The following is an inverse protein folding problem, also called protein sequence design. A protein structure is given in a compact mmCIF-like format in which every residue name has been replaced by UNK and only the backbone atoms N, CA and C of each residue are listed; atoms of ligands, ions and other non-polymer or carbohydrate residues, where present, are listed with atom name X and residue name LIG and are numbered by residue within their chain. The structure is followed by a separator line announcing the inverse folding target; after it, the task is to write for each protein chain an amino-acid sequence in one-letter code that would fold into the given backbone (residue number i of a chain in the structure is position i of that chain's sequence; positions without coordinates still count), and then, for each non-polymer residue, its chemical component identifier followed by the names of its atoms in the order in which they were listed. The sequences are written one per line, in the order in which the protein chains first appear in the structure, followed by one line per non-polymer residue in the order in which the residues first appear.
data_IF_630483574521
#
_entry.id   IF_630483574521
#
_cell.length_a   1.000
_cell.length_b   1.000
_cell.length_c   1.000
_cell.angle_alpha   90.00
_cell.angle_beta   90.00
_cell.angle_gamma   90.00
#
_symmetry.space_group_name_H-M   'P 1'
#
loop_
_entity.id
_entity.type
_entity.pdbx_description
1 polymer ?
#
# COMPACT_ATOMS: atom_id res chain seq x y z
N UNK A 1 -13.09 -62.64 47.56
CA UNK A 1 -12.64 -61.90 47.68
C UNK A 1 -12.37 -61.23 46.26
N UNK A 2 -13.25 -60.68 45.21
CA UNK A 2 -13.16 -60.38 43.82
C UNK A 2 -12.92 -58.86 44.13
N UNK A 3 -11.88 -58.62 43.31
CA UNK A 3 -11.26 -57.36 43.26
C UNK A 3 -12.03 -56.78 41.88
N UNK A 4 -12.97 -55.50 41.70
CA UNK A 4 -13.70 -54.85 40.67
C UNK A 4 -12.62 -54.27 40.01
N UNK A 5 -11.96 -54.05 38.75
CA UNK A 5 -10.89 -52.99 38.55
C UNK A 5 -12.21 -51.75 37.69
N UNK A 6 -12.11 -50.68 37.72
CA UNK A 6 -13.50 -50.00 37.62
C UNK A 6 -12.15 -49.23 36.26
N UNK A 7 -12.29 -49.65 35.13
CA UNK A 7 -11.57 -49.46 34.29
C UNK A 7 -12.38 -47.60 33.75
N UNK A 8 -12.05 -46.54 33.95
CA UNK A 8 -11.97 -45.17 33.64
C UNK A 8 -11.43 -44.37 32.07
N UNK A 9 -12.64 -44.70 31.62
CA UNK A 9 -12.46 -44.48 30.22
C UNK A 9 -12.70 -42.73 29.97
N UNK A 10 -11.51 -42.16 30.14
CA UNK A 10 -11.48 -40.64 29.71
C UNK A 10 -11.61 -40.42 28.52
N UNK A 11 -12.95 -40.22 27.98
CA UNK A 11 -12.85 -39.53 26.57
C UNK A 11 -12.71 -37.88 26.52
N UNK A 12 -11.22 -37.95 25.62
CA UNK A 12 -10.77 -36.37 25.08
C UNK A 12 -11.71 -36.05 24.25
N UNK A 13 -12.27 -35.62 24.26
CA UNK A 13 -13.31 -34.89 23.31
C UNK A 13 -12.07 -33.74 22.56
N UNK A 14 -11.80 -34.23 21.13
CA UNK A 14 -10.81 -33.24 20.29
C UNK A 14 -11.64 -31.91 20.17
N UNK A 15 -11.95 -31.12 20.91
CA UNK A 15 -12.43 -30.16 20.48
C UNK A 15 -11.61 -29.60 19.43
N UNK A 16 -11.65 -29.83 18.30
CA UNK A 16 -10.99 -29.11 16.87
C UNK A 16 -11.06 -27.29 17.00
N UNK A 17 -10.02 -26.79 17.58
CA UNK A 17 -10.08 -25.60 17.46
C UNK A 17 -10.43 -24.79 16.39
N UNK A 18 -11.85 -24.18 15.80
CA UNK A 18 -12.12 -23.82 14.65
C UNK A 18 -11.37 -22.08 14.76
N UNK A 19 -10.33 -22.27 14.92
CA UNK A 19 -9.77 -20.90 14.97
C UNK A 19 -9.34 -19.93 13.58
N UNK A 20 -9.16 -21.17 12.44
CA UNK A 20 -8.52 -20.79 11.58
C UNK A 20 -9.38 -20.00 10.08
N UNK A 21 -10.40 -19.57 10.73
CA UNK A 21 -11.81 -19.08 9.50
C UNK A 21 -11.65 -16.90 9.89
N UNK A 22 -11.12 -16.89 11.03
CA UNK A 22 -10.97 -15.41 10.87
C UNK A 22 -9.71 -14.54 10.66
N UNK A 23 -8.92 -15.34 10.29
CA UNK A 23 -7.51 -14.61 10.03
C UNK A 23 -7.28 -14.74 8.56
N UNK A 24 -7.80 -15.62 7.82
CA UNK A 24 -8.07 -15.48 6.19
C UNK A 24 -8.70 -14.18 5.87
N UNK A 25 -9.60 -13.87 5.84
CA UNK A 25 -9.79 -12.36 4.73
C UNK A 25 -8.93 -11.69 5.50
N UNK A 26 -8.22 -11.05 6.72
CA UNK A 26 -7.25 -10.07 6.66
C UNK A 26 -5.83 -10.62 5.93
N UNK A 27 -5.38 -11.65 5.80
CA UNK A 27 -4.25 -12.00 4.87
C UNK A 27 -4.18 -11.72 3.63
N UNK A 28 -5.15 -12.48 2.81
CA UNK A 28 -6.15 -12.04 1.75
C UNK A 28 -6.13 -10.53 1.40
N UNK A 29 -6.69 -9.95 2.16
CA UNK A 29 -6.34 -8.02 1.98
C UNK A 29 -5.28 -7.73 1.92
N UNK A 30 -4.70 -8.04 3.23
CA UNK A 30 -3.14 -7.59 2.67
C UNK A 30 -2.29 -8.08 2.07
N UNK A 31 -2.65 -8.98 1.23
CA UNK A 31 -1.48 -9.77 0.34
C UNK A 31 -2.02 -8.87 -0.98
N UNK A 32 -3.48 -8.51 -1.05
CA UNK A 32 -3.85 -7.61 -2.68
C UNK A 32 -3.38 -6.18 -2.03
N UNK A 33 -3.20 -5.51 -0.90
CA UNK A 33 -3.05 -4.00 -0.37
C UNK A 33 -1.22 -3.80 -1.15
N UNK A 34 -0.25 -5.11 -0.28
CA UNK A 34 1.07 -5.06 -1.09
C UNK A 34 1.05 -5.59 -2.68
N UNK A 35 0.21 -5.82 -2.92
CA UNK A 35 0.26 -6.29 -4.26
C UNK A 35 -0.02 -5.05 -5.30
N UNK A 36 -1.03 -4.40 -4.71
CA UNK A 36 -1.35 -2.61 -5.45
C UNK A 36 -0.03 -1.72 -5.22
N UNK A 37 0.52 -1.33 -4.23
CA UNK A 37 1.41 -0.91 -3.53
C UNK A 37 3.36 -1.32 -4.26
N UNK A 38 2.97 -2.29 -5.32
CA UNK A 38 3.76 -2.97 -5.46
C UNK A 38 4.28 -2.81 -7.34
N UNK A 39 2.81 -2.99 -7.59
CA UNK A 39 2.43 -2.13 -8.85
C UNK A 39 2.52 -0.79 -8.91
N UNK A 40 2.24 -0.09 -7.92
CA UNK A 40 2.53 1.28 -7.70
C UNK A 40 3.49 1.90 -8.40
N UNK A 41 4.82 0.79 -7.05
CA UNK A 41 6.40 1.53 -7.19
C UNK A 41 7.19 1.23 -8.39
N UNK A 42 6.57 -0.40 -8.86
CA UNK A 42 6.79 -0.66 -10.27
C UNK A 42 7.15 0.03 -11.94
N UNK A 43 5.66 0.78 -11.72
CA UNK A 43 5.50 1.57 -12.65
C UNK A 43 5.84 3.10 -12.54
N UNK A 44 5.97 3.54 -11.72
CA UNK A 44 6.13 4.99 -11.43
C UNK A 44 7.80 5.09 -10.41
N UNK A 45 8.45 4.15 -10.23
CA UNK A 45 9.89 4.50 -10.14
C UNK A 45 10.68 3.03 -9.79
N UNK A 46 10.66 1.96 -11.11
CA UNK A 46 11.59 1.08 -11.08
C UNK A 46 12.96 1.13 -11.48
N UNK A 47 12.89 2.29 -12.05
CA UNK A 47 14.06 2.86 -12.63
C UNK A 47 14.67 4.33 -11.83
N UNK A 48 14.47 3.93 -10.38
CA UNK A 48 14.59 5.11 -9.30
C UNK A 48 15.85 4.38 -8.00
N UNK A 49 16.27 4.73 -7.63
CA UNK A 49 17.28 4.39 -6.85
C UNK A 49 16.53 4.06 -5.13
N UNK A 50 16.80 3.11 -4.43
CA UNK A 50 15.44 2.44 -3.47
C UNK A 50 14.79 3.62 -2.69
N UNK A 51 15.70 4.83 -2.20
CA UNK A 51 15.33 5.77 -1.79
C UNK A 51 14.01 6.78 -2.55
N UNK A 52 14.35 6.72 -4.02
CA UNK A 52 13.11 6.67 -4.55
C UNK A 52 12.05 6.14 -4.79
N UNK A 53 12.04 5.21 -4.86
CA UNK A 53 10.65 4.02 -4.63
C UNK A 53 10.25 3.93 -3.47
N UNK A 54 10.76 4.06 -1.97
CA UNK A 54 10.23 3.98 -0.90
C UNK A 54 9.23 5.42 -0.79
N UNK A 55 10.36 6.57 -1.84
CA UNK A 55 9.58 7.88 -1.40
C UNK A 55 7.80 7.88 -1.94
N UNK A 56 7.70 6.70 -3.66
CA UNK A 56 6.66 6.59 -4.14
C UNK A 56 5.75 5.89 -3.68
N UNK A 57 6.24 4.58 -2.55
CA UNK A 57 5.37 4.03 -1.73
C UNK A 57 4.76 4.94 -0.93
N UNK A 58 5.64 6.01 0.22
CA UNK A 58 5.09 7.14 0.99
C UNK A 58 4.24 7.87 0.60
N UNK A 59 3.88 8.25 -0.71
CA UNK A 59 3.16 9.06 -1.13
C UNK A 59 1.62 8.12 -1.05
N UNK A 60 1.74 7.23 -1.74
CA UNK A 60 0.66 6.07 -1.22
C UNK A 60 0.25 6.02 0.02
N UNK A 61 0.75 5.66 0.87
CA UNK A 61 0.37 5.75 2.24
C UNK A 61 0.20 6.95 2.88
N UNK A 62 0.54 7.99 2.54
CA UNK A 62 0.47 9.34 3.03
C UNK A 62 -1.48 9.89 2.33
N UNK A 63 -1.59 9.41 1.46
CA UNK A 63 -2.68 9.49 1.02
C UNK A 63 -3.84 8.48 1.33
N UNK A 64 -3.43 7.51 1.67
CA UNK A 64 -4.51 6.52 2.61
C UNK A 64 -4.62 6.87 4.11
N UNK A 65 -3.90 8.08 4.46
CA UNK A 65 -4.03 8.32 6.19
C UNK A 65 -4.72 9.87 5.86
N UNK A 66 -4.39 10.23 4.66
CA UNK A 66 -5.49 11.93 4.47
C UNK A 66 -6.72 11.68 4.07
N UNK A 67 -7.72 12.13 4.54
CA UNK A 67 -9.08 12.13 4.87
C UNK A 67 -9.45 12.75 3.27
N UNK A 68 -8.81 13.03 2.47
CA UNK A 68 -9.19 13.62 0.83
C UNK A 68 -8.56 12.38 -0.21
N UNK A 69 -8.65 11.57 0.89
CA UNK A 69 -8.18 10.04 -0.39
C UNK A 69 -8.95 9.33 0.06
N UNK A 70 -8.88 8.06 -0.45
CA UNK A 70 -9.36 6.83 -0.19
C UNK A 70 -8.46 6.11 0.82
N UNK A 71 -8.79 5.31 1.96
CA UNK A 71 -8.76 4.58 2.82
C UNK A 71 -7.95 3.39 2.71
N UNK A 72 -8.10 3.01 1.24
CA UNK A 72 -6.91 1.63 0.80
C UNK A 72 -5.96 2.27 -0.06
N UNK A 73 -5.02 1.47 -0.09
CA UNK A 73 -3.65 1.30 -0.83
C UNK A 73 -4.33 1.26 -2.54
N UNK A 74 -5.47 -0.25 -3.02
CA UNK A 74 -5.75 -0.54 -3.78
C UNK A 74 -6.74 1.06 -4.42
N UNK A 75 -7.35 1.14 -3.43
CA UNK A 75 -8.33 2.43 -4.09
C UNK A 75 -7.67 3.60 -4.23
N UNK A 76 -6.48 4.20 -3.72
CA UNK A 76 -6.30 5.28 -3.76
C UNK A 76 -4.97 4.89 -5.45
N UNK A 77 -4.18 4.08 -5.60
CA UNK A 77 -3.77 3.56 -6.47
C UNK A 77 -4.82 3.20 -8.04
N UNK A 78 -5.74 3.07 -7.67
CA UNK A 78 -6.73 2.84 -9.17
C UNK A 78 -7.82 4.09 -8.63
N UNK A 79 -7.61 5.49 -8.35
CA UNK A 79 -8.37 6.53 -8.39
C UNK A 79 -7.95 7.27 -9.88
N UNK A 80 -9.63 7.72 -10.06
CA UNK A 80 -9.37 8.97 -11.22
C UNK A 80 -10.58 8.90 -11.99
N UNK A 81 -11.00 9.55 -13.08
CA UNK A 81 -12.29 10.28 -13.13
C UNK A 81 -12.68 9.20 -14.10
N UNK A 82 -14.17 9.21 -13.87
CA UNK A 82 -14.90 7.86 -14.37
C UNK A 82 -16.41 8.37 -15.25
N UNK A 83 -16.77 7.88 -16.28
CA UNK A 83 -18.08 8.06 -17.13
C UNK A 83 -18.93 7.90 -16.36
N UNK A 84 -20.10 7.46 -16.09
CA UNK A 84 -21.52 7.61 -15.80
C UNK A 84 -21.68 6.30 -15.71
N UNK A 85 -21.08 5.38 -16.68
CA UNK A 85 -21.28 4.14 -16.61
C UNK A 85 -20.18 3.34 -15.36
N UNK A 86 -19.88 4.10 -15.19
CA UNK A 86 -18.41 3.88 -14.05
C UNK A 86 -17.35 3.21 -14.55
N UNK A 87 -16.83 3.07 -16.11
CA UNK A 87 -15.66 2.62 -16.34
C UNK A 87 -14.99 4.18 -16.65
N UNK A 88 -13.24 3.69 -16.21
CA UNK A 88 -12.28 5.07 -16.02
C UNK A 88 -11.95 5.41 -17.08
N UNK A 89 -11.82 6.91 -17.40
CA UNK A 89 -11.55 7.58 -18.79
C UNK A 89 -10.04 7.42 -18.34
N UNK A 90 -9.62 7.25 -19.65
CA UNK A 90 -8.29 6.69 -20.56
C UNK A 90 -7.43 8.20 -20.36
N UNK A 91 -6.01 8.12 -19.63
CA UNK A 91 -5.51 9.07 -19.12
C UNK A 91 -6.21 10.04 -18.21
N UNK A 92 -6.91 9.74 -17.66
CA UNK A 92 -7.25 10.83 -16.48
C UNK A 92 -7.74 9.91 -15.15
N UNK A 93 -5.99 9.10 -14.27
CA UNK A 93 -6.22 8.49 -13.71
C UNK A 93 -4.79 9.21 -12.43
N UNK A 94 -4.88 9.01 -11.60
CA UNK A 94 -3.95 10.02 -10.39
C UNK A 94 -2.56 9.14 -10.60
N UNK A 95 -2.18 7.73 -10.86
CA UNK A 95 -1.59 7.42 -10.88
C UNK A 95 -1.32 6.98 -12.90
N UNK A 96 -0.88 7.38 -13.96
CA UNK A 96 -1.30 7.31 -15.19
C UNK A 96 -1.09 5.86 -15.66
N UNK A 97 -0.15 5.02 -15.32
CA UNK A 97 -0.15 3.97 -15.79
C UNK A 97 -1.46 3.12 -15.70
N UNK A 98 -2.30 3.43 -14.88
CA UNK A 98 -3.22 2.59 -14.68
C UNK A 98 -4.32 2.42 -15.75
N UNK A 99 -4.62 3.81 -16.15
CA UNK A 99 -5.65 3.87 -17.25
C UNK A 99 -4.75 4.37 -18.53
N UNK A 100 -3.60 4.35 -18.55
CA UNK A 100 -2.99 4.64 -20.00
C UNK A 100 -3.50 3.80 -21.68
N UNK A 101 -3.91 2.27 -20.91
CA UNK A 101 -4.38 1.63 -21.77
C UNK A 101 -2.99 0.71 -22.45
N UNK A 102 -2.27 0.79 -21.49
CA UNK A 102 -1.18 -0.30 -21.52
C UNK A 102 -1.36 -1.72 -20.37
N UNK A 103 -0.36 -3.08 -21.07
CA UNK A 103 -0.40 -3.96 -19.66
C UNK A 103 0.20 -3.34 -18.73
N UNK A 104 -0.59 -3.85 -17.01
CA UNK A 104 -0.25 -3.34 -15.89
C UNK A 104 0.44 -4.48 -15.32
N UNK A 105 1.10 -5.55 -16.33
CA UNK A 105 1.68 -6.82 -16.24
C UNK A 105 3.07 -5.97 -15.46
N UNK A 106 3.89 -6.41 -14.76
CA UNK A 106 5.02 -6.14 -14.40
C UNK A 106 5.86 -6.90 -15.49
N UNK A 107 6.69 -6.55 -16.00
CA UNK A 107 7.73 -7.44 -16.99
C UNK A 107 9.01 -7.62 -16.67
N UNK A 108 9.88 -6.99 -15.97
CA UNK A 108 11.21 -7.06 -15.49
C UNK A 108 10.94 -7.63 -14.07
N UNK A 109 11.53 -8.81 -14.32
CA UNK A 109 11.40 -9.54 -12.72
C UNK A 109 11.97 -9.14 -11.82
N UNK A 110 12.99 -8.78 -11.76
CA UNK A 110 14.23 -7.75 -10.75
C UNK A 110 13.37 -6.70 -10.15
N UNK A 111 12.82 -6.17 -11.03
CA UNK A 111 12.61 -4.80 -10.90
C UNK A 111 11.29 -5.47 -9.74
N UNK A 112 10.31 -6.01 -10.25
CA UNK A 112 9.18 -6.42 -9.47
C UNK A 112 9.30 -7.07 -8.27
N UNK A 113 10.31 -7.83 -8.27
CA UNK A 113 11.27 -8.21 -7.13
C UNK A 113 11.18 -7.03 -5.80
N UNK A 114 12.07 -6.46 -6.46
CA UNK A 114 12.56 -5.33 -5.55
C UNK A 114 11.02 -4.99 -4.96
N UNK A 115 10.64 -4.41 -6.18
CA UNK A 115 8.83 -3.43 -5.56
C UNK A 115 8.25 -4.16 -4.41
N UNK A 116 8.08 -5.60 -4.57
CA UNK A 116 7.53 -6.82 -3.91
C UNK A 116 7.87 -6.72 -2.20
N UNK A 117 9.50 -6.35 -2.48
CA UNK A 117 10.38 -6.17 -0.82
C UNK A 117 10.02 -4.93 -0.35
N UNK A 118 10.34 -4.06 -1.26
CA UNK A 118 9.15 -2.73 -0.53
C UNK A 118 8.04 -2.59 0.19
N UNK A 119 7.11 -2.97 -0.19
CA UNK A 119 5.97 -3.06 -0.65
C UNK A 119 5.87 -3.47 0.71
N UNK A 120 6.34 -4.85 0.91
CA UNK A 120 6.05 -5.73 2.39
C UNK A 120 6.69 -5.21 3.44
N UNK A 121 7.65 -4.43 3.39
CA UNK A 121 8.22 -4.03 4.10
C UNK A 121 7.76 -2.68 4.97
N UNK A 122 7.34 -2.10 3.50
CA UNK A 122 6.46 -0.04 4.18
C UNK A 122 4.87 -0.88 4.54
N UNK A 123 4.35 -2.05 4.67
CA UNK A 123 3.03 -2.47 5.23
C UNK A 123 2.74 -3.61 6.22
N UNK A 124 3.89 -4.59 6.31
CA UNK A 124 4.46 -5.51 7.66
C UNK A 124 4.62 -4.32 8.79
N UNK A 125 4.64 -2.97 8.53
CA UNK A 125 5.17 -2.36 10.23
C UNK A 125 4.14 -1.60 10.64
N UNK A 126 4.55 -1.90 11.69
CA UNK A 126 3.04 -1.48 12.42
C UNK A 126 3.28 -0.05 12.57
N UNK A 127 2.61 0.80 11.97
CA UNK A 127 2.73 2.20 12.16
C UNK A 127 2.64 2.96 10.69
N UNK A 128 2.93 2.19 8.93
CA UNK A 128 2.52 2.70 8.20
C UNK A 128 0.63 2.35 7.82
N UNK A 129 -0.20 1.45 8.61
CA UNK A 129 -1.44 1.88 9.13
C UNK A 129 -1.59 2.07 10.21
N UNK A 130 -0.99 3.34 10.87
CA UNK A 130 -0.65 3.60 12.31
C UNK A 130 -2.18 3.38 12.91
N UNK A 131 -3.23 3.99 12.33
CA UNK A 131 -4.28 4.08 12.95
C UNK A 131 -4.89 2.90 12.87
N UNK A 132 -5.04 1.96 12.42
CA UNK A 132 -5.25 0.17 12.47
C UNK A 132 -4.98 -0.73 13.24
N UNK A 133 -3.34 -0.81 13.60
CA UNK A 133 -2.61 -2.13 14.00
C UNK A 133 -2.10 -1.31 15.35
N UNK A 134 -1.78 -0.14 15.51
CA UNK A 134 -1.25 0.77 16.48
C UNK A 134 0.07 0.42 16.91
N UNK A 135 1.09 0.36 16.75
CA UNK A 135 2.44 0.58 17.08
C UNK A 135 3.08 1.19 15.67
N UNK A 136 4.18 2.03 16.45
CA UNK A 136 4.72 3.46 15.56
C UNK A 136 5.97 2.73 15.11
N UNK A 137 6.24 3.00 13.81
CA UNK A 137 7.18 2.34 12.67
C UNK A 137 8.23 2.86 12.81
N UNK A 138 9.48 2.51 12.89
CA UNK A 138 10.81 3.23 12.77
C UNK A 138 11.33 3.78 11.21
N UNK A 139 10.74 3.88 10.18
CA UNK A 139 11.03 4.21 9.11
C UNK A 139 10.52 5.98 8.94
N UNK A 140 11.02 6.90 10.17
CA UNK A 140 10.59 8.50 9.69
C UNK A 140 10.21 8.28 8.42
N UNK A 141 8.71 9.56 8.19
CA UNK A 141 7.98 9.63 6.91
C UNK A 141 9.02 11.12 6.05
N UNK A 142 10.42 10.83 5.97
CA UNK A 142 11.10 11.45 5.41
C UNK A 142 10.88 12.71 4.22
N UNK A 143 9.05 12.14 3.95
CA UNK A 143 7.97 13.01 2.87
C UNK A 143 7.19 14.25 3.78
N UNK A 144 7.30 13.99 5.31
CA UNK A 144 6.73 14.73 5.88
C UNK A 144 4.70 15.20 6.09
N UNK A 145 3.91 14.06 5.57
CA UNK A 145 3.11 14.01 4.94
C UNK A 145 2.66 14.11 3.66
N UNK A 146 3.57 14.57 2.59
CA UNK A 146 3.51 14.53 1.02
C UNK A 146 2.63 13.39 0.20
N UNK A 147 1.96 14.31 -0.25
CA UNK A 147 0.78 13.62 -0.97
C UNK A 147 1.03 13.44 -2.91
N UNK A 148 1.77 14.57 -3.11
CA UNK A 148 1.68 14.56 -4.59
C UNK A 148 2.93 14.64 -5.18
N UNK A 149 3.25 14.40 -6.31
CA UNK A 149 4.83 14.32 -6.97
C UNK A 149 4.75 14.78 -8.38
N UNK A 150 5.72 14.90 -8.89
CA UNK A 150 5.92 15.09 -10.43
C UNK A 150 7.30 15.40 -11.12
N UNK A 151 7.52 14.57 -12.47
CA UNK A 151 8.72 14.37 -12.03
C UNK A 151 9.74 15.96 -12.59
N UNK A 152 10.72 16.16 -12.41
CA UNK A 152 12.07 16.98 -11.99
C UNK A 152 11.44 17.61 -13.90
N UNK A 153 11.41 17.76 -14.89
CA UNK A 153 11.18 18.15 -15.96
C UNK A 153 10.33 18.30 -16.27
N UNK A 154 9.15 18.65 -15.14
CA UNK A 154 7.36 19.13 -15.84
C UNK A 154 7.57 19.94 -14.50
N UNK A 155 6.59 20.91 -14.73
CA UNK A 155 6.07 21.74 -13.78
C UNK A 155 4.54 21.85 -13.54
N UNK A 156 4.09 21.30 -12.65
CA UNK A 156 2.55 21.10 -13.15
C UNK A 156 1.75 22.60 -12.24
N UNK A 157 0.85 23.08 -12.66
CA UNK A 157 -0.04 24.19 -12.21
C UNK A 157 0.12 23.97 -10.36
N UNK A 158 -0.56 22.73 -10.41
CA UNK A 158 -0.88 22.70 -8.93
C UNK A 158 0.44 23.09 -7.77
N UNK A 159 1.46 22.70 -8.73
CA UNK A 159 2.53 23.36 -7.49
C UNK A 159 2.80 24.12 -6.89
N UNK A 160 2.17 25.84 -7.31
CA UNK A 160 2.46 26.60 -7.25
C UNK A 160 1.44 26.69 -5.50
N UNK A 161 0.35 26.30 -5.69
CA UNK A 161 -0.03 25.85 -4.51
C UNK A 161 0.26 25.25 -3.03
N UNK A 162 1.66 24.50 -3.11
CA UNK A 162 1.94 23.62 -2.39
C UNK A 162 3.03 23.86 -1.96
N UNK A 163 3.56 22.98 -0.33
CA UNK A 163 4.90 22.97 -0.18
C UNK A 163 5.70 22.28 -0.91
N UNK A 164 7.14 22.25 -1.49
CA UNK A 164 7.65 21.79 -1.60
C UNK A 164 8.51 21.05 -0.16
N UNK A 165 8.63 19.31 -0.41
CA UNK A 165 9.04 19.28 0.60
C UNK A 165 10.73 18.24 0.42
N UNK A 166 10.82 17.46 -0.85
CA UNK A 166 12.22 17.10 -1.61
C UNK A 166 12.16 16.96 -2.43
N UNK A 167 13.35 16.72 -3.38
CA UNK A 167 13.99 16.34 -3.92
C UNK A 167 14.74 15.13 -4.55
N UNK A 168 14.37 13.81 -4.67
CA UNK A 168 15.18 12.67 -4.71
C UNK A 168 14.78 11.87 -6.02
N UNK A 169 15.91 11.72 -6.86
CA UNK A 169 16.06 11.13 -8.16
C UNK A 169 15.47 12.29 -8.94
N UNK A 170 14.26 11.47 -10.10
CA UNK A 170 13.83 12.21 -10.89
C UNK A 170 12.29 12.83 -10.25
N UNK A 171 11.92 12.62 -9.20
CA UNK A 171 10.60 13.33 -8.60
C UNK A 171 11.26 14.55 -7.38
N UNK A 172 10.10 15.47 -7.62
CA UNK A 172 9.72 16.01 -6.59
C UNK A 172 8.62 16.39 -6.25
N UNK A 173 8.84 16.47 -4.65
CA UNK A 173 7.95 15.92 -3.69
C UNK A 173 6.87 17.16 -2.97
N UNK A 174 5.57 16.82 -2.86
CA UNK A 174 5.45 18.40 -2.31
C UNK A 174 4.10 18.28 -1.22
N UNK A 175 3.54 18.75 -0.38
CA UNK A 175 2.33 18.63 0.52
C UNK A 175 1.58 19.94 0.21
N UNK A 176 0.29 19.56 0.71
CA UNK A 176 -0.42 20.87 0.56
C UNK A 176 -0.30 21.72 1.78
N UNK A 177 -0.74 22.80 2.04
CA UNK A 177 -0.58 23.94 3.00
C UNK A 177 -1.53 23.31 3.95
N UNK A 178 -2.28 23.09 3.60
CA UNK A 178 -3.48 22.61 4.99
C UNK A 178 -3.19 21.03 5.53
N UNK A 179 -2.48 20.76 6.59
CA UNK A 179 -2.55 19.26 6.87
C UNK A 179 -3.55 19.61 8.30
N UNK A 180 -4.31 18.38 7.66
CA UNK A 180 -5.13 17.79 8.44
C UNK A 180 -4.67 17.48 9.61
#
# INVERSE_FOLDING_TARGET
MKKFILLCFVLISCTAFSGRIAYEPKLFEYKKEVRCLAQNIYFEARDQLTKGQIAVALVTINRVESRRFPNTICKVIHQGSRYDNGEIKRNKCHFSWYCDGKSDRPRDRLAWKISMLISRAMLLQPGVHIKRYGEPWPIEDFLHGATHYHRVDISPYWNRKMIKVATIGDHVFWKDYLND
#
